data_IF_467686012616
#
_entry.id   IF_467686012616
#
_cell.length_a   1.000
_cell.length_b   1.000
_cell.length_c   1.000
_cell.angle_alpha   90.00
_cell.angle_beta   90.00
_cell.angle_gamma   90.00
#
_symmetry.space_group_name_H-M   'P 1'
#
loop_
_entity.id
_entity.type
_entity.pdbx_description
1 polymer ?
#
# COMPACT_ATOMS: atom_id res chain seq x y z
N UNK A 1 -24.80 -74.53 17.37
CA UNK A 1 -24.20 -73.50 18.38
C UNK A 1 -24.21 -72.18 17.95
N UNK A 2 -25.01 -71.37 18.19
CA UNK A 2 -25.12 -70.05 18.11
C UNK A 2 -24.97 -69.34 17.13
N UNK A 3 -25.83 -68.37 16.34
CA UNK A 3 -26.73 -67.56 16.63
C UNK A 3 -26.01 -66.09 16.70
N UNK A 4 -26.21 -64.85 16.29
CA UNK A 4 -26.84 -64.32 15.25
C UNK A 4 -25.76 -62.95 14.83
N UNK A 5 -26.20 -61.77 14.37
CA UNK A 5 -27.23 -61.44 13.65
C UNK A 5 -26.41 -59.91 12.73
N UNK A 6 -27.06 -59.87 11.44
CA UNK A 6 -26.83 -58.86 10.55
C UNK A 6 -26.54 -56.93 10.92
N UNK A 7 -26.16 -56.86 10.01
CA UNK A 7 -26.27 -55.10 10.10
C UNK A 7 -26.39 -54.64 8.76
N UNK A 8 -27.28 -54.64 7.57
CA UNK A 8 -27.89 -53.98 6.68
C UNK A 8 -28.24 -52.05 6.98
N UNK A 9 -27.66 -51.77 6.85
CA UNK A 9 -28.35 -49.86 6.67
C UNK A 9 -27.75 -49.40 5.51
N UNK A 10 -28.59 -49.29 4.21
CA UNK A 10 -28.50 -48.07 3.60
C UNK A 10 -28.55 -47.02 4.06
N UNK A 11 -28.31 -45.45 4.14
CA UNK A 11 -28.36 -44.55 3.92
C UNK A 11 -28.85 -43.71 3.00
N UNK A 12 -29.66 -43.46 2.18
CA UNK A 12 -30.59 -42.33 1.16
C UNK A 12 -30.42 -41.49 1.95
N UNK A 13 -29.88 -40.53 0.67
CA UNK A 13 -29.60 -38.68 1.00
C UNK A 13 -30.15 -38.40 1.53
N UNK A 14 -30.12 -37.45 2.43
CA UNK A 14 -31.10 -36.10 3.10
C UNK A 14 -30.01 -34.52 2.96
N UNK A 15 -30.37 -34.41 1.73
CA UNK A 15 -30.06 -32.63 1.44
C UNK A 15 -30.99 -32.18 2.61
N UNK A 16 -30.00 -31.69 3.62
CA UNK A 16 -31.13 -30.83 4.68
C UNK A 16 -30.53 -29.62 4.31
N UNK A 17 -31.56 -28.30 3.58
CA UNK A 17 -31.43 -27.13 3.33
C UNK A 17 -31.57 -26.52 4.61
N UNK A 18 -30.91 -25.91 5.00
CA UNK A 18 -31.08 -24.88 6.17
C UNK A 18 -30.46 -24.05 6.61
N UNK A 19 -31.04 -22.47 6.65
CA UNK A 19 -30.62 -21.42 6.76
C UNK A 19 -28.75 -21.22 6.68
N UNK A 20 -28.64 -20.74 5.27
CA UNK A 20 -27.34 -19.55 5.47
C UNK A 20 -27.09 -18.53 6.46
N UNK A 21 -27.24 -18.83 7.54
CA UNK A 21 -26.66 -18.16 8.27
C UNK A 21 -25.23 -17.48 7.80
N UNK A 22 -25.21 -16.23 7.40
CA UNK A 22 -24.10 -16.07 7.11
C UNK A 22 -23.07 -16.24 8.64
N UNK A 23 -21.73 -16.68 8.31
CA UNK A 23 -20.72 -17.06 9.29
C UNK A 23 -20.27 -15.60 9.12
N UNK A 24 -19.92 -14.97 10.15
CA UNK A 24 -18.86 -13.71 10.01
C UNK A 24 -17.69 -14.71 9.43
N UNK A 25 -17.62 -14.09 8.76
CA UNK A 25 -15.75 -14.44 7.74
C UNK A 25 -14.95 -13.99 8.95
N UNK A 26 -14.24 -14.20 10.00
CA UNK A 26 -13.71 -13.92 10.74
C UNK A 26 -12.27 -13.66 9.36
N UNK A 27 -12.64 -12.47 8.86
CA UNK A 27 -11.03 -12.51 8.36
C UNK A 27 -10.09 -12.02 8.98
N UNK A 28 -9.26 -13.41 9.15
CA UNK A 28 -7.90 -13.12 9.88
C UNK A 28 -6.64 -12.14 9.27
N UNK A 29 -6.76 -11.46 9.70
CA UNK A 29 -5.07 -10.82 9.38
C UNK A 29 -3.84 -11.60 8.30
N UNK A 30 -4.23 -11.53 6.61
CA UNK A 30 -3.22 -12.26 6.50
C UNK A 30 -1.67 -11.67 6.56
N UNK A 31 -1.22 -12.70 6.58
CA UNK A 31 0.82 -12.15 6.19
C UNK A 31 0.74 -12.82 4.77
N UNK A 32 1.19 -11.89 3.77
CA UNK A 32 1.38 -11.43 2.47
C UNK A 32 2.75 -11.80 1.89
N UNK A 33 3.53 -11.89 1.29
CA UNK A 33 4.95 -11.27 0.45
C UNK A 33 4.49 -10.17 -0.56
N UNK A 34 5.55 -9.83 -1.05
CA UNK A 34 5.42 -8.63 -2.70
C UNK A 34 4.53 -9.32 -3.69
N UNK A 35 3.86 -8.00 -3.77
CA UNK A 35 2.89 -8.11 -4.87
C UNK A 35 3.65 -7.88 -6.38
N UNK A 36 2.92 -8.12 -7.32
CA UNK A 36 3.84 -7.96 -8.83
C UNK A 36 2.86 -8.06 -9.83
N UNK A 37 2.39 -7.05 -10.74
CA UNK A 37 2.25 -6.98 -11.62
C UNK A 37 0.29 -6.18 -11.92
N UNK A 38 -0.60 -6.94 -12.47
CA UNK A 38 -2.00 -6.45 -12.44
C UNK A 38 -2.76 -5.97 -11.34
N UNK A 39 -3.90 -6.11 -11.21
CA UNK A 39 -4.77 -6.38 -10.13
C UNK A 39 -3.92 -6.93 -8.98
N UNK A 40 -4.29 -6.36 -7.48
CA UNK A 40 -4.34 -6.22 -6.55
C UNK A 40 -5.11 -6.52 -5.31
N UNK A 41 -5.86 -7.18 -4.42
CA UNK A 41 -6.25 -7.03 -3.49
C UNK A 41 -5.88 -7.97 -2.47
N UNK A 42 -6.06 -7.08 -0.92
CA UNK A 42 -5.24 -6.95 0.37
C UNK A 42 -6.79 -6.90 1.21
N UNK A 43 -7.01 -8.69 2.18
CA UNK A 43 -7.62 -8.10 2.58
C UNK A 43 -7.81 -7.44 3.53
N UNK A 44 -8.70 -6.38 4.42
CA UNK A 44 -8.81 -5.84 6.20
C UNK A 44 -7.69 -6.42 6.93
N UNK A 45 -7.00 -5.45 7.35
CA UNK A 45 -5.82 -5.56 8.68
C UNK A 45 -4.82 -6.70 7.71
N UNK A 46 -4.33 -6.66 6.63
CA UNK A 46 -3.20 -7.43 6.02
C UNK A 46 -2.36 -7.07 6.15
N UNK A 47 -1.12 -7.47 6.61
CA UNK A 47 0.59 -7.29 6.55
C UNK A 47 1.27 -7.76 5.29
N UNK A 48 1.73 -6.66 4.85
CA UNK A 48 2.74 -7.69 3.72
C UNK A 48 4.25 -7.28 4.42
N UNK A 49 4.54 -7.94 3.40
CA UNK A 49 6.39 -7.43 4.24
C UNK A 49 6.58 -7.93 2.82
N UNK A 50 7.79 -7.31 2.20
CA UNK A 50 8.69 -7.52 1.10
C UNK A 50 9.20 -8.43 1.10
N UNK A 51 9.22 -9.45 0.48
CA UNK A 51 10.48 -10.38 0.04
C UNK A 51 10.66 -10.96 -1.71
N UNK A 52 10.18 -10.16 -2.19
CA UNK A 52 11.23 -10.37 -3.56
C UNK A 52 11.52 -9.04 -4.67
N UNK A 53 12.85 -9.19 -4.95
CA UNK A 53 13.70 -8.36 -5.38
C UNK A 53 13.58 -7.51 -6.85
N UNK A 54 13.82 -6.88 -7.45
CA UNK A 54 13.47 -6.22 -8.57
C UNK A 54 14.38 -5.70 -9.09
N UNK A 55 15.55 -5.79 -9.52
CA UNK A 55 16.48 -4.80 -10.23
C UNK A 55 17.61 -4.29 -9.02
N UNK A 56 17.03 -3.31 -8.33
CA UNK A 56 18.16 -2.59 -7.41
C UNK A 56 17.21 -2.54 -6.07
N UNK A 57 16.12 -3.31 -5.42
CA UNK A 57 16.00 -3.83 -4.25
C UNK A 57 14.79 -4.06 -4.18
N UNK A 58 14.06 -4.19 -2.91
CA UNK A 58 12.84 -4.91 -2.33
C UNK A 58 11.50 -4.07 -2.77
N UNK A 59 10.28 -4.63 -3.16
CA UNK A 59 9.14 -4.08 -3.51
C UNK A 59 8.08 -4.45 -2.09
N UNK A 60 7.03 -3.90 -2.18
CA UNK A 60 5.94 -4.14 -1.54
C UNK A 60 5.25 -4.30 -2.15
N UNK A 61 4.49 -3.25 -3.31
CA UNK A 61 3.46 -3.45 -4.50
C UNK A 61 4.30 -2.84 -5.42
N UNK A 62 4.30 -3.83 -6.67
CA UNK A 62 4.86 -3.01 -7.86
C UNK A 62 3.87 -3.44 -9.20
N UNK A 63 3.05 -2.77 -9.28
CA UNK A 63 2.63 -2.60 -10.51
C UNK A 63 3.14 -1.95 -11.73
N UNK A 64 3.62 -2.51 -13.08
CA UNK A 64 4.52 -2.67 -13.63
C UNK A 64 3.69 -3.25 -15.46
N UNK A 65 3.62 -2.44 -16.27
CA UNK A 65 3.23 -3.04 -17.57
C UNK A 65 1.83 -2.06 -17.87
N UNK A 66 1.57 -2.70 -19.21
CA UNK A 66 0.77 -2.05 -20.36
C UNK A 66 -0.66 -1.78 -19.70
N UNK A 67 -1.25 -2.50 -19.28
CA UNK A 67 -2.52 -2.97 -18.98
C UNK A 67 -2.51 -2.02 -17.42
N UNK A 68 -3.80 -1.54 -17.47
CA UNK A 68 -4.16 -0.75 -16.25
C UNK A 68 -4.53 -1.99 -15.25
N UNK A 69 -4.50 -1.90 -13.75
CA UNK A 69 -4.64 -2.29 -12.51
C UNK A 69 -5.44 -1.92 -11.67
N UNK A 70 -6.64 -2.16 -10.79
CA UNK A 70 -6.94 -1.90 -9.96
C UNK A 70 -6.20 -2.41 -8.61
N UNK A 71 -6.08 -1.84 -7.71
CA UNK A 71 -5.08 -2.05 -6.41
C UNK A 71 -5.94 -1.58 -4.90
N UNK A 72 -6.03 -2.81 -4.67
CA UNK A 72 -7.30 -2.16 -2.80
C UNK A 72 -6.34 -2.86 -2.23
N UNK A 73 -6.24 -1.93 -1.28
CA UNK A 73 -4.99 -2.18 -0.20
C UNK A 73 -6.33 -1.92 1.65
N UNK A 74 -6.84 -3.79 1.91
CA UNK A 74 -7.98 -3.32 2.58
C UNK A 74 -7.69 -2.27 3.69
N UNK A 75 -8.98 -2.27 4.79
CA UNK A 75 -8.61 -1.38 5.67
C UNK A 75 -7.78 -1.73 6.64
N UNK A 76 -6.43 -0.82 7.42
CA UNK A 76 -5.97 -1.13 8.12
C UNK A 76 -4.79 -1.84 8.22
N UNK A 77 -4.62 -2.15 6.55
CA UNK A 77 -3.57 -2.87 6.30
C UNK A 77 -2.46 -2.37 6.50
N UNK A 78 -1.08 -3.02 6.49
CA UNK A 78 0.38 -2.80 6.73
C UNK A 78 1.12 -3.31 5.66
N UNK A 79 1.92 -2.21 5.35
CA UNK A 79 2.98 -2.68 3.83
C UNK A 79 4.18 -2.01 4.18
N UNK A 80 5.37 -2.97 4.84
CA UNK A 80 6.83 -3.03 5.76
C UNK A 80 7.85 -3.78 4.30
N UNK A 81 8.67 -3.08 4.09
CA UNK A 81 10.00 -3.10 2.61
C UNK A 81 11.12 -2.27 3.62
N UNK A 82 11.94 -3.21 3.51
CA UNK A 82 13.38 -3.66 4.29
C UNK A 82 14.35 -3.85 3.20
N UNK A 83 15.21 -2.95 2.68
CA UNK A 83 16.04 -3.18 2.12
C UNK A 83 17.44 -2.55 2.67
N UNK A 84 18.18 -2.69 3.93
CA UNK A 84 19.46 -1.79 4.13
C UNK A 84 20.46 -1.64 3.28
N UNK A 85 20.66 -2.75 2.38
CA UNK A 85 21.70 -2.45 1.01
C UNK A 85 21.32 -1.83 0.24
N UNK A 86 20.22 -1.77 -0.74
CA UNK A 86 19.29 -1.03 -1.79
C UNK A 86 18.35 -0.37 -1.74
N UNK A 87 17.60 -0.22 -2.52
CA UNK A 87 16.43 0.19 -2.30
C UNK A 87 15.19 -0.36 -2.02
N UNK A 88 14.56 0.24 -0.97
CA UNK A 88 13.63 0.22 -0.52
C UNK A 88 12.23 0.53 -1.13
N UNK A 89 11.35 -0.17 -1.78
CA UNK A 89 10.30 0.47 -2.97
C UNK A 89 9.09 0.39 -2.24
N UNK A 90 8.20 0.34 -1.22
CA UNK A 90 6.88 0.87 -0.84
C UNK A 90 5.68 0.25 -1.90
N UNK A 91 5.08 1.11 -2.19
CA UNK A 91 3.80 0.65 -3.55
C UNK A 91 4.24 1.87 -4.49
N UNK A 92 4.35 1.30 -5.74
CA UNK A 92 4.83 1.96 -7.29
C UNK A 92 3.56 1.38 -7.76
N UNK A 93 3.16 2.40 -8.65
CA UNK A 93 1.93 2.22 -9.55
C UNK A 93 2.55 3.16 -10.74
N UNK A 94 3.03 2.10 -11.78
CA UNK A 94 3.82 3.00 -13.04
C UNK A 94 3.11 2.30 -14.24
N UNK A 95 1.93 1.20 -14.15
CA UNK A 95 1.12 1.25 -15.57
C UNK A 95 -0.20 2.26 -15.72
N UNK A 96 -0.05 2.97 -16.75
CA UNK A 96 -0.95 3.83 -16.97
C UNK A 96 -2.44 3.65 -16.67
N UNK A 97 -3.81 4.93 -16.22
CA UNK A 97 -4.66 4.71 -16.10
C UNK A 97 -4.72 3.58 -14.66
N UNK A 98 -3.98 3.21 -13.60
CA UNK A 98 -4.31 2.43 -12.75
C UNK A 98 -4.80 2.80 -11.32
N UNK A 99 -5.30 2.50 -10.67
CA UNK A 99 -6.43 2.80 -9.74
C UNK A 99 -6.28 2.44 -8.52
N UNK A 100 -5.75 3.26 -7.03
CA UNK A 100 -4.82 2.43 -6.13
C UNK A 100 -5.88 2.92 -4.85
N UNK A 101 -6.64 2.39 -3.85
CA UNK A 101 -7.61 2.54 -3.00
C UNK A 101 -6.92 1.87 -1.91
N UNK A 102 -6.62 2.22 -0.37
CA UNK A 102 -6.90 2.44 1.38
C UNK A 102 -7.63 3.19 1.72
N UNK A 103 -7.44 3.00 3.19
CA UNK A 103 -7.96 3.20 4.59
C UNK A 103 -7.24 3.12 5.43
N UNK A 104 -7.14 3.94 6.36
CA UNK A 104 -5.84 3.71 7.10
C UNK A 104 -4.86 2.76 7.07
N UNK A 105 -4.14 2.88 6.01
CA UNK A 105 -2.66 2.12 4.94
C UNK A 105 -1.41 2.72 6.04
N UNK A 106 -1.24 1.59 6.62
CA UNK A 106 0.93 1.68 7.12
C UNK A 106 1.42 1.44 6.41
N UNK A 107 1.92 2.23 5.65
CA UNK A 107 3.71 2.32 4.42
C UNK A 107 4.99 2.72 5.35
N UNK A 108 5.71 1.70 5.90
CA UNK A 108 6.81 1.70 5.87
C UNK A 108 7.82 1.19 4.99
N UNK A 109 8.64 1.55 4.83
CA UNK A 109 10.10 1.44 3.62
C UNK A 109 11.41 2.25 4.11
N UNK A 110 12.44 1.24 4.50
CA UNK A 110 13.60 1.41 5.13
C UNK A 110 14.72 0.74 4.23
N UNK A 111 15.41 1.77 3.71
CA UNK A 111 16.74 1.11 3.01
C UNK A 111 17.82 2.05 2.93
N UNK A 112 19.26 1.88 1.85
CA UNK A 112 19.80 3.21 1.42
C UNK A 112 18.92 4.10 0.92
N UNK A 113 18.35 4.02 -0.25
CA UNK A 113 17.14 4.71 -0.54
C UNK A 113 15.52 4.14 -0.35
N UNK A 114 14.79 5.02 -0.10
CA UNK A 114 13.61 4.66 0.18
C UNK A 114 12.52 5.45 0.06
N UNK A 115 11.71 4.70 -1.17
CA UNK A 115 10.65 5.67 -1.62
C UNK A 115 9.42 4.87 -1.11
N UNK A 116 8.12 5.65 -0.46
CA UNK A 116 7.11 4.59 0.48
C UNK A 116 5.91 4.49 -0.94
N UNK A 117 5.80 6.02 -1.32
CA UNK A 117 4.26 5.56 -1.99
C UNK A 117 4.83 6.26 -3.41
N UNK A 118 4.72 5.73 -4.82
CA UNK A 118 5.51 6.17 -5.73
C UNK A 118 4.06 6.02 -6.63
N UNK A 119 3.08 7.08 -7.33
CA UNK A 119 2.57 7.36 -8.81
C UNK A 119 3.55 7.82 -10.00
N UNK A 120 4.28 7.06 -10.38
CA UNK A 120 4.50 7.76 -11.57
C UNK A 120 4.04 7.09 -13.12
N UNK A 121 2.95 6.15 -13.52
CA UNK A 121 2.19 5.65 -14.49
C UNK A 121 1.69 6.93 -14.77
N UNK A 122 1.36 7.10 -16.28
CA UNK A 122 0.39 8.05 -17.01
C UNK A 122 -0.85 8.31 -16.73
N UNK A 123 -1.43 9.00 -15.57
CA UNK A 123 -2.95 9.02 -15.66
C UNK A 123 -3.08 8.39 -14.19
N UNK A 124 -2.63 7.73 -13.11
CA UNK A 124 -2.87 7.16 -12.05
C UNK A 124 -3.21 7.62 -11.12
N UNK A 125 -4.90 7.45 -10.42
CA UNK A 125 -5.05 8.09 -9.20
C UNK A 125 -4.95 7.11 -8.55
N UNK A 126 -4.91 7.90 -6.80
CA UNK A 126 -4.90 6.93 -5.37
C UNK A 126 -5.75 7.79 -4.98
N UNK A 127 -6.43 6.82 -3.85
CA UNK A 127 -7.09 7.32 -2.71
C UNK A 127 -6.62 6.37 -1.51
N UNK A 128 -5.94 7.53 -0.34
CA UNK A 128 -5.53 6.53 0.93
C UNK A 128 -6.30 7.07 1.83
N UNK A 129 -7.85 6.91 1.81
CA UNK A 129 -9.08 7.50 3.04
C UNK A 129 -8.20 7.99 3.94
N UNK A 130 -9.20 8.08 5.16
CA UNK A 130 -8.21 8.90 6.19
C UNK A 130 -7.87 7.87 7.22
N UNK A 131 -6.87 8.47 7.70
CA UNK A 131 -5.53 8.64 8.76
C UNK A 131 -4.92 7.64 8.11
N UNK A 132 -4.40 7.11 6.72
CA UNK A 132 -3.01 6.68 6.27
C UNK A 132 -1.62 6.88 6.62
N UNK A 133 -0.58 5.91 7.16
CA UNK A 133 0.57 6.63 6.89
C UNK A 133 1.36 6.50 6.21
N UNK A 134 2.39 7.14 6.10
CA UNK A 134 3.58 6.32 5.37
C UNK A 134 4.85 6.70 6.01
N UNK A 135 5.82 5.91 5.94
CA UNK A 135 7.07 6.28 6.46
C UNK A 135 8.16 5.86 5.57
N UNK A 136 9.12 6.57 5.22
CA UNK A 136 9.97 6.54 4.39
C UNK A 136 11.70 6.64 5.31
N UNK A 137 12.47 5.81 5.61
CA UNK A 137 14.15 6.18 5.99
C UNK A 137 15.22 5.83 5.16
N UNK A 138 15.75 6.71 4.40
CA UNK A 138 17.28 6.65 3.54
C UNK A 138 18.40 6.07 4.83
N UNK A 139 19.00 5.66 4.59
CA UNK A 139 20.31 5.43 5.68
C UNK A 139 21.45 6.33 4.33
N UNK A 140 22.55 6.49 4.95
CA UNK A 140 23.99 6.71 4.84
C UNK A 140 23.72 8.49 4.42
N UNK A 141 23.51 8.42 3.44
CA UNK A 141 24.17 9.71 2.42
C UNK A 141 22.95 9.68 1.28
N UNK A 142 22.31 8.97 1.13
CA UNK A 142 20.90 8.74 -0.24
C UNK A 142 19.68 9.58 0.20
N UNK A 143 18.97 9.67 -0.64
CA UNK A 143 17.53 10.45 -0.16
C UNK A 143 16.58 9.15 -0.12
N UNK A 144 15.85 10.18 0.84
CA UNK A 144 13.95 9.14 1.32
C UNK A 144 13.31 10.01 0.53
N UNK A 145 11.78 9.45 -0.33
CA UNK A 145 10.99 10.66 -0.73
C UNK A 145 9.63 9.41 0.28
N UNK A 146 8.78 10.25 0.63
CA UNK A 146 7.62 10.12 1.45
C UNK A 146 6.37 9.23 0.38
N UNK A 147 5.61 10.44 -0.35
CA UNK A 147 4.95 10.06 -1.52
C UNK A 147 5.34 11.39 -2.62
N UNK A 148 5.35 10.43 -3.84
CA UNK A 148 5.50 11.04 -4.96
C UNK A 148 4.78 10.52 -6.12
N UNK A 149 4.03 11.68 -7.02
CA UNK A 149 2.73 12.08 -7.39
C UNK A 149 3.55 12.71 -9.05
N UNK A 150 3.45 12.26 -9.76
CA UNK A 150 3.66 12.66 -11.44
C UNK A 150 3.33 11.58 -12.53
N UNK A 151 3.41 12.77 -13.80
CA UNK A 151 2.49 11.99 -15.25
C UNK A 151 1.38 12.23 -15.44
N UNK A 152 0.56 13.34 -14.33
CA UNK A 152 -0.52 13.93 -14.87
C UNK A 152 -1.38 12.85 -13.98
N UNK A 153 -0.83 12.01 -12.36
CA UNK A 153 -1.16 11.38 -11.61
C UNK A 153 -2.35 12.31 -10.54
N UNK A 154 -3.04 11.51 -9.58
CA UNK A 154 -3.32 12.17 -8.76
C UNK A 154 -3.74 11.26 -7.34
N UNK A 155 -3.13 11.97 -5.87
CA UNK A 155 -3.56 11.36 -5.09
C UNK A 155 -4.87 12.11 -3.48
N UNK A 156 -5.89 11.48 -3.68
CA UNK A 156 -6.77 12.23 -2.50
C UNK A 156 -6.23 11.30 -0.94
N UNK A 157 -6.83 12.09 0.16
CA UNK A 157 -5.96 11.56 1.20
C UNK A 157 -7.12 13.02 2.11
N UNK A 158 -7.73 12.48 3.93
CA UNK A 158 -7.78 12.78 4.70
C UNK A 158 -6.71 12.22 5.92
N UNK A 159 -6.63 13.21 6.96
CA UNK A 159 -5.79 12.75 7.58
C UNK A 159 -4.69 11.84 8.09
N UNK A 160 -3.78 12.18 6.42
CA UNK A 160 -2.63 11.52 5.72
C UNK A 160 -1.31 11.75 6.85
N UNK A 161 -0.74 11.21 7.10
CA UNK A 161 0.90 11.19 7.48
C UNK A 161 1.37 10.99 7.07
N UNK A 162 2.83 11.60 6.80
CA UNK A 162 3.87 11.35 6.44
C UNK A 162 5.32 11.57 6.81
N UNK A 163 6.40 10.48 7.72
CA UNK A 163 7.28 10.86 8.35
C UNK A 163 8.54 10.42 6.93
N UNK A 164 9.29 11.20 6.59
CA UNK A 164 10.49 10.97 5.92
C UNK A 164 12.04 11.57 6.53
N UNK A 165 12.60 10.22 6.89
CA UNK A 165 14.25 10.66 7.21
C UNK A 165 14.99 10.32 5.78
N UNK A 166 16.40 11.09 5.84
CA UNK A 166 17.15 10.89 4.95
C UNK A 166 17.71 12.32 4.37
N UNK A 167 18.95 11.64 3.68
CA UNK A 167 19.89 12.91 3.02
C UNK A 167 18.68 13.61 1.93
N UNK A 168 18.45 15.02 2.12
CA UNK A 168 17.41 15.73 1.39
C UNK A 168 16.49 15.22 1.42
N UNK A 169 15.83 14.92 2.23
CA UNK A 169 14.48 14.14 2.39
C UNK A 169 12.79 14.81 1.66
N UNK A 170 12.24 13.90 1.32
CA UNK A 170 10.92 14.60 0.99
C UNK A 170 9.70 13.81 1.02
N UNK A 171 8.80 14.59 1.76
CA UNK A 171 7.64 14.03 2.17
C UNK A 171 6.51 14.30 1.11
N UNK A 172 6.66 14.97 0.21
CA UNK A 172 5.70 15.00 -0.95
C UNK A 172 6.19 15.36 -2.14
N UNK A 173 6.22 14.99 -2.85
CA UNK A 173 7.06 15.04 -4.67
C UNK A 173 5.30 15.31 -5.64
N UNK A 174 5.30 16.72 -5.73
CA UNK A 174 4.59 16.79 -7.23
C UNK A 174 5.38 16.95 -8.12
N UNK A 175 5.29 16.48 -9.27
CA UNK A 175 5.80 16.76 -10.47
C UNK A 175 5.25 16.83 -11.91
N UNK A 176 5.56 17.31 -13.02
CA UNK A 176 4.71 16.70 -14.36
C UNK A 176 3.45 18.02 -14.55
N UNK A 177 3.02 18.26 -15.69
CA UNK A 177 2.02 19.05 -16.01
C UNK A 177 0.31 18.19 -15.58
N UNK A 178 -0.51 18.78 -14.70
CA UNK A 178 -1.52 18.05 -14.86
C UNK A 178 -1.20 17.29 -13.44
N UNK A 179 -0.39 16.81 -12.76
CA UNK A 179 -0.46 15.95 -11.86
C UNK A 179 -1.00 16.67 -10.12
N UNK A 180 -1.52 16.12 -9.67
CA UNK A 180 -2.23 16.84 -8.69
C UNK A 180 -2.30 15.94 -7.21
N UNK A 181 -2.96 17.01 -6.10
CA UNK A 181 -2.87 16.28 -4.31
C UNK A 181 -3.89 17.17 -4.00
N UNK A 182 -4.89 16.34 -3.34
CA UNK A 182 -5.44 17.13 -2.44
C UNK A 182 -5.81 16.37 -0.98
N UNK A 183 -5.58 16.90 -0.44
CA UNK A 183 -5.09 16.31 1.24
C UNK A 183 -5.71 17.13 1.80
N UNK A 184 -6.96 16.93 2.95
CA UNK A 184 -7.81 17.72 3.66
C UNK A 184 -7.25 17.77 5.02
N UNK A 185 -6.87 17.02 5.61
CA UNK A 185 -5.57 16.86 7.02
C UNK A 185 -4.64 16.27 6.80
N UNK A 186 -3.31 16.80 7.18
CA UNK A 186 -2.32 16.61 6.96
C UNK A 186 -1.50 16.92 7.84
N UNK A 187 -0.20 15.65 7.97
CA UNK A 187 1.00 15.93 9.03
C UNK A 187 1.81 15.72 8.44
N UNK A 188 3.27 16.20 8.17
CA UNK A 188 4.46 16.26 7.50
C UNK A 188 5.24 16.61 8.39
N UNK A 189 6.62 15.74 8.70
CA UNK A 189 7.46 15.33 9.59
C UNK A 189 8.43 14.99 8.51
N UNK A 190 9.71 15.90 8.25
CA UNK A 190 11.01 15.32 7.27
C UNK A 190 12.19 15.96 8.34
N UNK A 191 12.81 14.90 8.41
CA UNK A 191 14.12 14.91 9.31
C UNK A 191 15.85 14.89 8.29
N UNK A 192 16.43 15.66 8.18
CA UNK A 192 17.15 15.49 7.45
C UNK A 192 18.50 14.79 7.92
N UNK A 193 18.89 13.82 7.53
CA UNK A 193 20.37 13.31 8.51
C UNK A 193 21.68 14.04 8.60
N UNK A 194 21.46 15.06 7.66
CA UNK A 194 23.46 15.74 7.01
C UNK A 194 22.98 17.50 8.38
N UNK A 195 21.85 17.71 9.10
CA UNK A 195 21.66 18.91 9.61
C UNK A 195 21.53 20.40 8.41
N UNK A 196 21.02 19.37 7.23
CA UNK A 196 20.83 20.31 6.52
C UNK A 196 19.16 21.50 6.73
N UNK A 197 19.09 22.42 6.39
CA UNK A 197 17.61 23.06 6.68
C UNK A 197 16.56 22.47 5.99
N UNK A 198 15.57 22.18 6.84
CA UNK A 198 14.35 21.28 5.90
C UNK A 198 13.52 22.55 5.23
N UNK A 199 13.36 22.92 4.14
CA UNK A 199 11.95 23.62 3.58
C UNK A 199 10.85 23.20 3.06
N UNK A 200 9.70 23.18 3.51
CA UNK A 200 8.47 22.94 3.46
C UNK A 200 7.86 24.28 2.87
N UNK A 201 7.81 24.28 1.31
CA UNK A 201 6.94 24.94 0.05
C UNK A 201 5.81 24.73 -0.26
N UNK A 202 4.57 24.92 1.02
CA UNK A 202 3.33 24.56 0.65
C UNK A 202 2.28 25.70 0.34
N UNK A 203 1.01 25.73 -0.75
CA UNK A 203 0.73 26.26 -1.11
C UNK A 203 -0.71 25.95 -1.31
N UNK A 204 -1.36 25.67 -0.32
CA UNK A 204 -2.89 25.57 0.22
C UNK A 204 -3.72 26.47 -0.61
N UNK A 205 -4.04 26.10 -1.76
CA UNK A 205 -5.13 26.60 -1.92
C UNK A 205 -6.83 26.18 -2.12
N UNK A 206 -6.75 26.39 -0.83
CA UNK A 206 -8.20 25.73 -0.53
C UNK A 206 -9.15 26.72 -0.01
N UNK A 207 -10.36 26.51 -0.95
CA UNK A 207 -11.51 27.25 -1.22
C UNK A 207 -12.12 26.84 0.31
N UNK A 208 -12.64 27.20 1.19
CA UNK A 208 -13.25 26.81 2.47
C UNK A 208 -15.02 26.92 1.46
N UNK A 209 -15.84 26.15 1.30
CA UNK A 209 -16.90 26.51 1.28
C UNK A 209 -17.82 25.70 2.84
#
# INVERSE_FOLDING_TARGET
>A
MNKIPDRNIRVKAMMLAGGMGMLPLVSSAAVVGSQRGGDVTLADGTTLIADQLTGDGYYGILVTGATAAEITAGTGSTVTVKDAEHYAKGIFIQSASSHFTADKLVLNASGITAVAFELSGKQVSANLGSGSSVTSIASGIAYAEGVVVSNQSSLQADALQISTQGTNGIALRVSGYGSNVKILRNLFNVTDTQNNPTYGNGVSSGLSG
#
